data_IF_497707846340
#
_entry.id   IF_497707846340
#
_cell.length_a   1.000
_cell.length_b   1.000
_cell.length_c   1.000
_cell.angle_alpha   90.00
_cell.angle_beta   90.00
_cell.angle_gamma   90.00
#
_symmetry.space_group_name_H-M   'P 1'
#
loop_
_entity.id
_entity.type
_entity.pdbx_description
1 polymer ?
#
# COMPACT_ATOMS: atom_id res chain seq x y z
N UNK A 1 -57.07 -19.56 -30.27
CA UNK A 1 -57.36 -20.11 -31.36
C UNK A 1 -56.27 -20.94 -31.66
N UNK A 2 -56.70 -22.14 -32.19
CA UNK A 2 -55.66 -23.20 -32.43
C UNK A 2 -54.77 -22.84 -33.62
N UNK A 3 -53.49 -23.67 -33.17
CA UNK A 3 -52.49 -25.03 -34.28
C UNK A 3 -51.20 -25.23 -33.40
N UNK A 4 -51.52 -26.52 -33.37
CA UNK A 4 -50.94 -27.92 -34.08
C UNK A 4 -49.61 -28.12 -34.91
N UNK A 5 -48.74 -28.43 -34.74
CA UNK A 5 -48.57 -30.21 -34.32
C UNK A 5 -47.62 -30.62 -34.97
N UNK A 6 -46.88 -31.77 -33.68
CA UNK A 6 -46.40 -33.26 -34.27
C UNK A 6 -44.57 -32.98 -34.74
N UNK A 7 -43.70 -33.77 -34.76
CA UNK A 7 -43.54 -34.77 -33.89
C UNK A 7 -42.46 -36.13 -34.43
N UNK A 8 -41.66 -36.64 -33.51
CA UNK A 8 -40.92 -38.32 -33.63
C UNK A 8 -39.73 -37.90 -34.97
N UNK A 9 -38.72 -38.70 -34.59
CA UNK A 9 -38.19 -39.49 -33.58
C UNK A 9 -37.08 -40.11 -34.22
N UNK A 10 -35.96 -40.83 -33.14
CA UNK A 10 -35.57 -41.65 -33.09
C UNK A 10 -34.67 -42.16 -34.67
N UNK A 11 -33.71 -42.70 -34.66
CA UNK A 11 -32.38 -43.51 -33.64
C UNK A 11 -31.34 -44.38 -33.83
N UNK A 12 -30.15 -44.27 -33.43
CA UNK A 12 -29.59 -45.20 -33.52
C UNK A 12 -28.31 -45.37 -34.01
N UNK A 13 -26.87 -45.84 -33.62
CA UNK A 13 -26.12 -46.92 -33.41
C UNK A 13 -24.48 -46.38 -34.86
N UNK A 14 -23.57 -46.70 -34.32
CA UNK A 14 -22.58 -47.80 -34.07
C UNK A 14 -21.02 -46.98 -33.93
N UNK A 15 -20.35 -48.01 -32.74
CA UNK A 15 -19.01 -48.00 -32.82
C UNK A 15 -18.12 -49.22 -33.83
N UNK A 16 -17.23 -50.09 -33.63
CA UNK A 16 -15.92 -49.12 -33.48
C UNK A 16 -15.25 -49.64 -34.51
N UNK A 17 -13.66 -50.22 -34.71
CA UNK A 17 -12.96 -50.38 -33.92
C UNK A 17 -11.33 -50.14 -33.51
N UNK A 18 -11.06 -50.52 -32.76
CA UNK A 18 -9.16 -50.39 -32.10
C UNK A 18 -8.50 -51.30 -33.17
N UNK A 19 -7.04 -50.47 -33.40
CA UNK A 19 -6.16 -51.61 -32.88
C UNK A 19 -4.22 -50.10 -32.61
N UNK A 20 -3.85 -50.92 -31.33
CA UNK A 20 -2.57 -50.60 -31.23
C UNK A 20 -1.94 -52.08 -31.99
N UNK A 21 -0.49 -52.31 -31.61
CA UNK A 21 0.92 -51.48 -30.98
C UNK A 21 2.11 -51.10 -32.09
N UNK A 22 2.94 -50.34 -31.93
CA UNK A 22 4.33 -51.35 -32.02
C UNK A 22 5.46 -50.68 -31.19
N UNK A 23 5.97 -51.04 -30.60
CA UNK A 23 7.18 -50.65 -29.51
C UNK A 23 8.42 -50.53 -30.25
N UNK A 24 9.33 -49.80 -30.05
CA UNK A 24 10.65 -49.91 -30.28
C UNK A 24 11.96 -48.99 -29.65
N UNK A 25 12.70 -49.82 -28.98
CA UNK A 25 13.90 -49.64 -28.24
C UNK A 25 14.55 -48.70 -28.50
N UNK A 26 15.36 -47.40 -27.83
CA UNK A 26 16.41 -47.05 -27.96
C UNK A 26 17.40 -46.58 -26.72
N UNK A 27 18.03 -47.18 -25.81
CA UNK A 27 19.43 -46.65 -25.61
C UNK A 27 19.82 -45.94 -25.18
N UNK A 28 20.16 -45.72 -23.99
CA UNK A 28 21.56 -45.15 -23.36
C UNK A 28 22.51 -43.89 -24.03
N UNK A 29 22.42 -42.59 -23.31
CA UNK A 29 23.95 -41.54 -23.57
C UNK A 29 23.82 -41.14 -22.30
N UNK A 30 24.71 -41.55 -21.73
CA UNK A 30 25.27 -41.74 -20.50
C UNK A 30 26.50 -40.49 -20.86
N UNK A 31 26.35 -38.68 -20.34
CA UNK A 31 27.24 -38.14 -20.64
C UNK A 31 27.69 -38.19 -18.75
N UNK A 32 28.87 -38.39 -18.88
CA UNK A 32 29.64 -38.53 -17.39
C UNK A 32 30.58 -37.23 -17.81
N UNK A 33 30.59 -35.88 -16.68
CA UNK A 33 31.47 -35.41 -16.69
C UNK A 33 32.92 -36.23 -16.08
N UNK A 34 34.27 -35.78 -16.74
CA UNK A 34 35.83 -36.53 -16.19
C UNK A 34 35.95 -35.63 -15.08
N UNK A 35 36.46 -36.38 -14.09
CA UNK A 35 37.07 -35.78 -12.88
C UNK A 35 38.47 -34.77 -12.51
N UNK A 36 39.03 -33.96 -11.75
CA UNK A 36 40.26 -33.42 -11.49
C UNK A 36 40.51 -32.47 -11.89
N UNK A 37 40.54 -31.03 -10.70
CA UNK A 37 41.54 -31.14 -9.99
C UNK A 37 41.23 -30.16 -8.91
N UNK A 38 41.30 -30.56 -7.38
CA UNK A 38 41.81 -30.12 -6.56
C UNK A 38 43.04 -29.04 -6.12
N UNK A 39 42.94 -27.29 -5.92
CA UNK A 39 44.21 -27.26 -5.57
C UNK A 39 44.61 -27.49 -4.25
N UNK A 40 45.68 -28.17 -3.78
CA UNK A 40 46.38 -28.27 -2.41
C UNK A 40 46.42 -26.98 -1.81
N UNK A 41 46.49 -27.25 -0.59
CA UNK A 41 46.20 -25.79 0.39
C UNK A 41 47.96 -25.95 0.19
N UNK A 42 48.27 -23.87 -0.30
CA UNK A 42 49.59 -23.30 0.21
C UNK A 42 48.89 -22.69 1.49
N UNK A 43 49.57 -22.57 2.18
CA UNK A 43 49.44 -22.21 3.70
C UNK A 43 50.73 -21.18 3.67
N UNK A 44 50.59 -19.50 3.31
CA UNK A 44 51.89 -18.48 3.45
C UNK A 44 50.87 -17.40 4.21
N UNK A 45 52.12 -18.37 5.88
CA UNK A 45 51.60 -17.72 7.09
C UNK A 45 52.53 -16.24 6.51
N UNK A 46 51.91 -15.09 6.64
CA UNK A 46 51.87 -13.53 7.12
C UNK A 46 51.13 -13.38 7.94
N UNK A 47 51.88 -13.06 9.25
CA UNK A 47 51.84 -12.67 10.36
C UNK A 47 51.99 -11.24 10.17
N UNK A 48 50.44 -10.74 10.17
CA UNK A 48 50.50 -8.82 10.45
C UNK A 48 49.41 -8.76 11.84
N UNK A 49 50.65 -8.25 12.27
CA UNK A 49 49.69 -7.78 14.02
C UNK A 49 48.57 -7.51 14.15
N UNK A 50 48.14 -8.29 15.84
CA UNK A 50 46.94 -7.43 16.30
C UNK A 50 47.50 -5.72 16.75
N UNK A 51 47.04 -5.07 16.37
CA UNK A 51 47.15 -3.86 16.92
C UNK A 51 46.01 -3.76 18.08
N UNK A 52 46.37 -3.44 19.33
CA UNK A 52 45.11 -3.43 20.10
C UNK A 52 44.72 -1.72 19.94
N UNK A 53 43.32 -1.21 20.74
CA UNK A 53 43.30 -0.05 20.55
C UNK A 53 43.83 1.35 21.76
N UNK A 54 44.79 2.13 21.23
CA UNK A 54 45.27 2.97 22.02
C UNK A 54 44.32 3.75 22.77
N UNK A 55 44.00 4.28 23.67
CA UNK A 55 42.69 5.04 24.25
C UNK A 55 42.69 6.62 24.21
N UNK A 56 41.57 6.57 23.53
CA UNK A 56 41.69 8.28 22.93
C UNK A 56 40.71 8.70 24.28
N UNK A 57 41.34 9.76 24.98
CA UNK A 57 40.72 10.53 26.03
C UNK A 57 39.39 11.24 26.13
N UNK A 58 38.40 10.86 26.69
CA UNK A 58 37.27 11.30 26.62
C UNK A 58 37.40 12.73 27.13
N UNK A 59 36.71 13.77 26.27
CA UNK A 59 36.60 15.22 26.43
C UNK A 59 35.40 15.06 26.42
N UNK A 60 34.83 15.02 27.36
CA UNK A 60 32.96 15.27 27.39
C UNK A 60 33.06 17.21 27.66
N UNK A 61 32.55 17.84 26.05
CA UNK A 61 31.82 18.85 26.63
C UNK A 61 30.14 19.01 26.77
N UNK A 62 30.07 19.05 27.94
CA UNK A 62 28.37 18.84 28.42
C UNK A 62 28.39 20.64 28.40
N UNK A 63 27.89 20.57 27.24
CA UNK A 63 26.72 22.03 26.98
C UNK A 63 25.30 21.85 27.76
N UNK A 64 25.56 22.17 29.70
CA UNK A 64 24.58 22.46 30.37
C UNK A 64 24.12 24.02 29.72
N UNK A 65 22.67 23.90 29.55
CA UNK A 65 22.39 25.23 29.43
C UNK A 65 21.66 25.00 30.23
N UNK A 66 21.59 25.35 31.44
CA UNK A 66 20.72 25.37 32.86
C UNK A 66 20.09 27.14 32.64
N UNK A 67 18.73 26.67 32.39
CA UNK A 67 17.72 27.82 32.80
C UNK A 67 17.49 27.86 34.39
N UNK A 68 18.15 29.07 34.77
CA UNK A 68 18.01 29.11 36.43
C UNK A 68 16.62 28.72 37.42
N UNK A 69 16.92 28.18 37.82
CA UNK A 69 16.17 28.76 39.23
C UNK A 69 16.64 29.29 40.24
N UNK A 70 16.27 30.61 40.70
CA UNK A 70 16.70 31.14 41.71
C UNK A 70 15.64 31.79 42.57
N UNK A 71 15.65 31.09 43.69
CA UNK A 71 14.84 31.76 44.70
C UNK A 71 14.99 32.98 45.32
N UNK A 72 13.40 33.53 45.77
CA UNK A 72 13.48 34.95 46.52
C UNK A 72 12.15 34.83 47.52
N UNK A 73 12.78 34.65 48.56
CA UNK A 73 11.98 35.09 49.85
C UNK A 73 10.70 35.40 50.47
N UNK A 74 10.33 34.56 51.26
CA UNK A 74 8.72 33.76 52.02
C UNK A 74 8.78 35.53 52.64
N UNK A 75 7.67 36.01 52.36
CA UNK A 75 6.54 37.36 52.78
C UNK A 75 5.66 36.74 53.13
N UNK A 76 5.31 36.25 54.71
CA UNK A 76 4.14 35.98 55.43
C UNK A 76 3.25 37.01 55.33
N UNK A 77 2.17 37.12 53.98
CA UNK A 77 1.18 37.98 54.03
C UNK A 77 0.01 37.38 54.54
N UNK A 78 -0.92 37.60 55.38
CA UNK A 78 -2.43 37.48 55.84
C UNK A 78 -3.20 37.98 54.80
N UNK A 79 -3.03 37.26 53.50
CA UNK A 79 -4.50 37.70 52.70
C UNK A 79 -5.01 37.08 52.74
N UNK A 80 -6.69 36.96 53.64
CA UNK A 80 -8.05 36.51 52.75
C UNK A 80 -8.48 35.54 51.90
N UNK A 81 -8.71 34.57 52.13
CA UNK A 81 -9.10 33.76 50.87
C UNK A 81 -9.91 34.48 50.02
N UNK A 82 -9.43 34.12 48.16
CA UNK A 82 -10.31 34.42 47.47
C UNK A 82 -11.13 34.03 46.88
N UNK A 83 -12.62 34.27 46.78
CA UNK A 83 -13.66 33.19 46.65
C UNK A 83 -13.23 32.07 45.65
N UNK A 84 -12.80 30.74 45.63
CA UNK A 84 -12.76 29.81 44.22
C UNK A 84 -14.09 31.02 43.07
N UNK A 85 -13.12 31.67 42.34
CA UNK A 85 -13.84 31.65 41.09
C UNK A 85 -13.19 30.48 40.48
N UNK A 86 -14.48 29.61 40.01
CA UNK A 86 -14.67 28.28 39.42
C UNK A 86 -13.71 29.24 38.03
N UNK A 87 -12.55 28.46 38.06
CA UNK A 87 -11.52 28.30 36.64
C UNK A 87 -13.06 27.57 35.59
N UNK A 88 -13.54 28.97 34.53
CA UNK A 88 -14.34 28.15 33.89
C UNK A 88 -13.14 27.69 32.66
N UNK A 89 -12.98 26.29 32.68
CA UNK A 89 -12.28 25.35 32.07
C UNK A 89 -13.00 25.79 30.48
N UNK A 90 -13.12 26.50 29.60
CA UNK A 90 -13.83 27.14 28.48
C UNK A 90 -13.36 25.57 27.47
N UNK A 91 -14.58 25.00 26.81
CA UNK A 91 -13.97 23.62 27.42
C UNK A 91 -14.21 24.13 25.10
N UNK A 92 -13.32 23.50 24.45
CA UNK A 92 -12.76 23.82 23.27
C UNK A 92 -12.50 22.62 22.38
N UNK A 93 -13.71 22.42 21.08
CA UNK A 93 -13.76 21.43 20.02
C UNK A 93 -11.77 20.86 19.64
N UNK A 94 -11.28 20.02 18.98
CA UNK A 94 -10.31 19.71 17.89
C UNK A 94 -10.91 20.02 16.84
N UNK A 95 -9.90 20.71 15.88
CA UNK A 95 -10.07 21.40 14.55
C UNK A 95 -10.44 19.79 13.65
N UNK A 96 -10.58 19.01 13.85
CA UNK A 96 -11.01 17.96 13.18
C UNK A 96 -11.84 16.80 14.18
N UNK A 97 -12.79 16.29 13.89
CA UNK A 97 -13.28 15.31 14.62
C UNK A 97 -12.57 13.60 14.50
N UNK A 98 -12.98 13.02 15.00
CA UNK A 98 -12.50 11.13 14.10
C UNK A 98 -12.78 11.32 13.26
N UNK A 99 -12.08 10.17 12.37
CA UNK A 99 -11.86 10.06 11.09
C UNK A 99 -13.74 9.26 11.01
N UNK A 100 -14.23 9.32 9.41
CA UNK A 100 -15.41 8.79 9.25
C UNK A 100 -15.55 7.70 8.82
N UNK A 101 -14.27 7.12 8.21
CA UNK A 101 -13.75 6.08 7.81
C UNK A 101 -11.71 5.59 8.30
N UNK A 102 -11.77 4.52 8.18
CA UNK A 102 -10.76 4.47 8.75
C UNK A 102 -10.21 2.96 7.76
N UNK A 103 -9.53 2.86 6.78
CA UNK A 103 -8.60 1.59 6.06
C UNK A 103 -7.54 1.42 6.45
N UNK A 104 -7.05 -0.05 6.22
CA UNK A 104 -5.84 -0.65 6.61
C UNK A 104 -5.22 -0.90 5.22
N UNK A 105 -4.21 -0.37 4.85
CA UNK A 105 -3.55 -0.01 3.36
C UNK A 105 -2.09 -0.93 3.54
N UNK A 106 -2.18 -1.93 2.87
CA UNK A 106 -1.02 -3.16 2.30
C UNK A 106 -1.15 -3.27 0.97
N UNK A 107 0.32 -3.28 0.37
CA UNK A 107 0.37 -3.35 -0.69
C UNK A 107 1.75 -4.87 -0.49
N UNK A 108 2.11 -5.75 -2.01
CA UNK A 108 2.98 -5.71 -2.78
C UNK A 108 3.66 -7.16 -1.39
N UNK A 109 2.74 -8.28 -1.37
CA UNK A 109 2.84 -9.08 -0.41
C UNK A 109 3.63 -10.05 -0.62
N UNK A 110 3.84 -10.36 -2.05
CA UNK A 110 4.92 -11.66 -2.81
C UNK A 110 4.73 -12.79 -2.48
N UNK A 111 3.85 -12.93 -1.80
CA UNK A 111 3.64 -14.79 -1.41
C UNK A 111 3.51 -15.88 -2.35
N UNK A 112 4.56 -16.62 -2.16
CA UNK A 112 4.51 -17.51 -2.82
C UNK A 112 4.22 -19.29 -2.11
N UNK A 113 3.55 -20.05 -3.44
CA UNK A 113 3.30 -21.15 -3.31
C UNK A 113 4.09 -21.87 -1.79
N UNK A 114 3.81 -22.70 -1.22
CA UNK A 114 3.56 -23.53 0.15
C UNK A 114 4.77 -22.69 1.43
N UNK A 115 4.46 -21.05 1.29
CA UNK A 115 5.57 -20.17 2.12
C UNK A 115 6.92 -20.89 2.01
N UNK A 116 7.62 -20.21 0.22
CA UNK A 116 8.91 -20.30 0.35
C UNK A 116 9.44 -18.96 0.44
N UNK A 117 10.48 -18.83 0.05
CA UNK A 117 11.55 -17.62 0.70
C UNK A 117 11.78 -16.64 -0.76
N UNK A 118 11.08 -15.62 -0.53
CA UNK A 118 11.36 -14.62 -1.61
C UNK A 118 12.85 -14.52 -1.96
N UNK A 119 13.03 -14.97 -3.08
CA UNK A 119 14.55 -14.82 -3.83
C UNK A 119 15.43 -15.40 -2.88
N UNK A 120 15.11 -16.41 -2.05
CA UNK A 120 15.70 -17.79 -1.74
C UNK A 120 16.03 -17.04 -0.04
N UNK A 121 15.67 -15.79 0.66
CA UNK A 121 16.10 -14.63 1.28
C UNK A 121 14.71 -14.44 2.40
N UNK A 122 13.94 -13.21 1.54
CA UNK A 122 12.90 -12.74 2.33
C UNK A 122 11.76 -13.56 2.43
N UNK A 123 11.19 -13.69 3.70
CA UNK A 123 10.00 -14.86 4.30
C UNK A 123 8.46 -14.25 4.16
N UNK A 124 8.07 -13.69 3.28
CA UNK A 124 7.00 -12.80 2.90
C UNK A 124 5.91 -13.10 3.68
N UNK A 125 5.66 -14.29 3.81
CA UNK A 125 4.47 -14.81 4.81
C UNK A 125 4.37 -14.42 5.80
N UNK A 126 5.65 -14.78 6.76
CA UNK A 126 6.02 -14.39 8.19
C UNK A 126 6.11 -12.61 8.37
N UNK A 127 6.44 -11.62 7.31
CA UNK A 127 6.53 -10.73 6.93
C UNK A 127 5.23 -9.69 7.26
N UNK A 128 3.81 -10.61 6.43
CA UNK A 128 2.60 -10.27 6.72
C UNK A 128 2.21 -10.87 7.85
N UNK A 129 2.41 -11.88 8.66
CA UNK A 129 1.74 -12.13 9.54
C UNK A 129 2.73 -11.10 10.85
N UNK A 130 3.82 -11.01 11.10
CA UNK A 130 4.48 -9.59 11.78
C UNK A 130 3.44 -8.35 11.88
N UNK A 131 3.60 -8.15 10.39
CA UNK A 131 2.42 -6.86 10.09
C UNK A 131 0.69 -6.92 10.84
N UNK A 132 0.20 -7.94 10.89
CA UNK A 132 -0.80 -8.20 11.54
C UNK A 132 -1.01 -8.16 12.89
N UNK A 133 0.16 -8.80 13.66
CA UNK A 133 0.28 -8.91 14.72
C UNK A 133 0.56 -7.60 15.30
N UNK A 134 1.73 -6.61 14.90
CA UNK A 134 1.73 -5.28 15.07
C UNK A 134 0.25 -4.16 14.88
N UNK A 135 -0.17 -4.71 14.06
CA UNK A 135 -1.44 -4.37 13.75
C UNK A 135 -2.40 -4.24 15.14
N UNK A 136 -3.01 -5.54 15.11
CA UNK A 136 -3.84 -6.12 16.23
C UNK A 136 -3.71 -5.65 17.50
N UNK A 137 -2.56 -5.98 17.94
CA UNK A 137 -1.81 -4.86 18.69
C UNK A 137 -1.95 -3.73 19.21
N UNK A 138 -1.89 -3.02 18.14
CA UNK A 138 -2.72 -1.15 18.44
C UNK A 138 -4.17 -1.29 18.97
N UNK A 139 -5.00 -1.93 18.88
CA UNK A 139 -6.24 -1.69 19.04
C UNK A 139 -6.92 -1.28 17.74
N UNK A 140 -6.41 -0.54 16.51
CA UNK A 140 -7.10 0.14 15.55
C UNK A 140 -8.42 -0.99 14.81
N UNK A 141 -9.12 -0.26 14.66
CA UNK A 141 -10.19 -1.37 13.78
C UNK A 141 -10.67 -0.77 12.62
N UNK A 142 -10.11 -1.41 11.60
CA UNK A 142 -10.40 -0.80 9.83
C UNK A 142 -12.12 -1.03 9.71
N UNK A 143 -12.08 -0.39 8.46
CA UNK A 143 -13.79 -0.70 8.12
C UNK A 143 -13.59 -1.42 7.16
N UNK A 144 -11.85 -1.36 6.63
CA UNK A 144 -11.73 -2.59 5.06
C UNK A 144 -10.19 -2.58 5.59
N UNK A 145 -9.67 -3.43 4.84
CA UNK A 145 -8.32 -4.04 4.98
C UNK A 145 -8.20 -3.98 3.09
N UNK A 146 -7.70 -3.07 2.59
CA UNK A 146 -7.01 -3.11 0.87
C UNK A 146 -5.63 -3.24 0.60
N UNK A 147 -5.82 -4.41 -0.48
CA UNK A 147 -4.47 -4.84 -0.83
C UNK A 147 -4.09 -4.57 -2.39
N UNK A 148 -3.53 -3.72 -2.12
CA UNK A 148 -3.12 -2.76 -4.05
C UNK A 148 -2.05 -3.54 -4.53
N UNK A 149 -2.70 -5.07 -4.69
CA UNK A 149 -2.21 -5.72 -5.70
C UNK A 149 -0.33 -6.47 -5.31
N UNK A 150 0.18 -7.09 -6.22
CA UNK A 150 1.11 -8.34 -6.18
C UNK A 150 1.56 -9.00 -4.72
N UNK A 151 0.30 -9.69 -4.59
CA UNK A 151 -0.14 -10.65 -3.87
C UNK A 151 0.65 -11.76 -3.96
N UNK A 152 -0.02 -12.30 -4.85
CA UNK A 152 1.38 -13.50 -4.85
C UNK A 152 2.19 -13.35 -5.96
N UNK A 153 3.47 -13.43 -5.86
CA UNK A 153 4.61 -13.35 -6.71
C UNK A 153 4.29 -13.67 -8.19
N UNK A 154 4.06 -14.94 -7.90
CA UNK A 154 4.02 -15.50 -9.39
C UNK A 154 2.76 -16.16 -10.05
N UNK A 155 1.76 -15.55 -9.02
CA UNK A 155 -0.21 -15.65 -9.38
C UNK A 155 -0.05 -16.83 -8.84
N UNK A 156 0.37 -17.99 -8.29
CA UNK A 156 0.28 -19.23 -7.95
C UNK A 156 -1.04 -19.51 -7.52
N UNK A 157 -2.14 -20.44 -7.43
CA UNK A 157 -3.22 -21.01 -6.81
C UNK A 157 -2.89 -20.98 -5.47
N UNK A 158 -2.12 -21.82 -5.35
CA UNK A 158 -1.69 -22.15 -3.60
C UNK A 158 -0.86 -21.05 -2.81
N UNK A 159 -0.62 -20.18 -3.25
CA UNK A 159 -0.02 -18.59 -3.06
C UNK A 159 -1.34 -17.94 -2.23
N UNK A 160 -2.59 -17.68 -3.27
CA UNK A 160 -3.75 -17.25 -2.67
C UNK A 160 -4.76 -18.18 -1.64
N UNK A 161 -4.50 -19.07 -1.50
CA UNK A 161 -4.80 -20.09 -0.40
C UNK A 161 -3.90 -20.00 0.79
N UNK A 162 -2.53 -19.30 0.83
CA UNK A 162 -1.78 -19.03 1.97
C UNK A 162 -2.20 -17.53 2.13
N UNK A 163 -1.93 -16.80 1.61
CA UNK A 163 -2.99 -15.72 1.83
C UNK A 163 -4.32 -15.40 2.59
N UNK A 164 -5.01 -16.02 2.00
CA UNK A 164 -6.53 -16.46 2.73
C UNK A 164 -6.41 -16.94 4.34
N UNK A 165 -5.55 -17.96 4.46
CA UNK A 165 -4.99 -18.50 5.71
C UNK A 165 -4.78 -17.42 6.35
N UNK A 166 -3.75 -16.67 5.82
CA UNK A 166 -3.15 -15.59 6.82
C UNK A 166 -4.53 -14.40 7.10
N UNK A 167 -4.93 -14.32 6.55
CA UNK A 167 -5.38 -13.14 6.07
C UNK A 167 -7.14 -13.04 6.81
N UNK A 168 -7.66 -13.88 6.26
CA UNK A 168 -9.54 -14.46 6.87
C UNK A 168 -9.47 -14.02 8.44
N UNK A 169 -8.49 -15.27 8.60
CA UNK A 169 -8.84 -14.92 10.14
C UNK A 169 -8.59 -13.84 11.00
N UNK A 170 -7.44 -12.93 10.69
CA UNK A 170 -7.45 -11.58 10.97
C UNK A 170 -8.35 -10.52 10.46
N UNK A 171 -9.19 -10.41 9.52
CA UNK A 171 -10.36 -9.90 9.18
C UNK A 171 -11.73 -10.32 10.22
N UNK A 172 -11.92 -11.53 10.48
CA UNK A 172 -12.61 -12.41 11.09
C UNK A 172 -12.36 -11.87 12.46
N UNK A 173 -11.20 -11.43 13.38
CA UNK A 173 -11.34 -10.66 14.52
C UNK A 173 -11.71 -9.57 14.56
N UNK A 174 -11.17 -8.86 13.62
CA UNK A 174 -11.16 -7.12 13.35
C UNK A 174 -12.85 -6.66 13.44
N UNK A 175 -13.47 -7.59 12.81
CA UNK A 175 -15.12 -7.65 12.15
C UNK A 175 -14.69 -6.60 10.62
N UNK A 176 -13.75 -6.85 10.03
CA UNK A 176 -13.45 -6.21 8.75
C UNK A 176 -13.20 -6.80 7.22
N UNK A 177 -14.33 -6.06 6.49
CA UNK A 177 -13.79 -7.05 5.23
C UNK A 177 -12.46 -6.66 4.14
N UNK A 178 -12.69 -7.55 3.35
CA UNK A 178 -10.79 -7.42 2.56
C UNK A 178 -11.42 -7.26 1.31
N UNK A 179 -10.52 -5.97 0.46
CA UNK A 179 -10.80 -5.61 -0.44
C UNK A 179 -9.51 -5.62 -1.54
N UNK A 180 -9.48 -6.52 -1.86
CA UNK A 180 -8.46 -7.21 -3.26
C UNK A 180 -8.01 -7.18 -4.34
N UNK A 181 -6.89 -6.05 -4.92
CA UNK A 181 -6.85 -5.65 -6.45
C UNK A 181 -5.42 -6.27 -6.92
N UNK A 182 -5.51 -6.30 -7.89
CA UNK A 182 -4.47 -7.13 -8.75
C UNK A 182 -3.26 -6.39 -9.19
N UNK A 183 -1.98 -7.21 -9.04
CA UNK A 183 -0.84 -6.49 -9.09
C UNK A 183 -0.14 -7.04 -10.21
N UNK A 184 1.01 -7.06 -11.23
CA UNK A 184 1.41 -7.29 -12.23
C UNK A 184 1.89 -9.04 -11.86
N UNK A 185 2.24 -9.37 -11.01
CA UNK A 185 2.62 -10.91 -10.24
C UNK A 185 1.15 -11.49 -10.35
N UNK A 186 0.23 -11.31 -10.65
CA UNK A 186 -1.01 -11.68 -9.95
C UNK A 186 -1.44 -12.41 -11.59
N UNK A 187 -2.30 -13.27 -11.23
CA UNK A 187 -2.79 -14.06 -12.33
C UNK A 187 -4.38 -14.19 -12.22
N UNK A 188 -4.91 -13.66 -13.01
CA UNK A 188 -6.47 -13.29 -13.11
C UNK A 188 -7.15 -14.33 -12.88
N UNK A 189 -7.44 -15.49 -13.66
CA UNK A 189 -7.77 -16.87 -13.29
C UNK A 189 -7.93 -17.25 -11.60
N UNK A 190 -6.65 -17.70 -11.39
CA UNK A 190 -6.08 -17.96 -10.36
C UNK A 190 -6.74 -17.18 -9.03
N UNK A 191 -6.44 -15.61 -9.01
CA UNK A 191 -6.75 -14.72 -7.72
C UNK A 191 -8.64 -14.80 -7.93
N UNK A 192 -9.21 -14.68 -8.96
CA UNK A 192 -10.84 -14.81 -8.90
C UNK A 192 -11.17 -16.45 -8.20
N UNK A 193 -10.53 -17.17 -8.28
CA UNK A 193 -10.97 -18.71 -7.91
C UNK A 193 -10.70 -18.44 -6.45
N UNK A 194 -9.35 -17.72 -6.00
CA UNK A 194 -8.65 -18.18 -4.79
C UNK A 194 -9.23 -17.13 -3.68
N UNK A 195 -9.40 -15.68 -4.10
CA UNK A 195 -9.63 -14.53 -3.81
C UNK A 195 -11.05 -14.17 -3.84
N UNK A 196 -11.63 -14.10 -4.92
CA UNK A 196 -12.98 -13.45 -5.28
C UNK A 196 -14.40 -14.55 -4.97
N UNK A 197 -13.58 -16.18 -5.38
CA UNK A 197 -15.03 -16.95 -4.60
C UNK A 197 -15.59 -17.22 -5.95
N UNK A 198 -15.59 -16.37 -6.90
CA UNK A 198 -16.51 -16.74 -7.95
C UNK A 198 -17.01 -17.98 -8.68
N UNK A 199 -16.02 -18.99 -8.60
CA UNK A 199 -16.02 -19.85 -9.17
C UNK A 199 -15.99 -20.55 -10.63
N UNK A 200 -15.74 -19.47 -11.22
CA UNK A 200 -15.79 -19.14 -12.80
C UNK A 200 -14.81 -18.88 -13.46
N UNK A 201 -13.78 -18.16 -12.82
CA UNK A 201 -12.53 -17.55 -12.69
C UNK A 201 -12.48 -17.01 -14.15
N UNK A 202 -11.56 -16.93 -15.26
CA UNK A 202 -11.10 -15.93 -16.28
C UNK A 202 -10.08 -15.21 -16.48
N UNK A 203 -9.76 -13.94 -17.53
CA UNK A 203 -9.32 -13.45 -17.52
C UNK A 203 -9.35 -12.10 -18.08
N UNK A 204 -11.06 -11.77 -18.16
CA UNK A 204 -10.93 -10.32 -17.58
C UNK A 204 -10.70 -9.53 -16.62
N UNK A 205 -10.43 -8.09 -17.15
CA UNK A 205 -9.99 -7.21 -16.16
C UNK A 205 -11.10 -7.54 -14.39
N UNK A 206 -10.06 -7.28 -13.80
CA UNK A 206 -10.56 -7.05 -12.03
C UNK A 206 -10.99 -6.19 -11.57
N UNK A 207 -12.16 -5.76 -12.00
CA UNK A 207 -12.25 -4.25 -11.93
C UNK A 207 -13.53 -4.70 -10.94
N UNK A 208 -13.61 -3.73 -9.80
CA UNK A 208 -15.01 -4.00 -8.67
C UNK A 208 -15.34 -2.75 -8.21
N UNK A 209 -16.28 -2.51 -7.67
CA UNK A 209 -16.80 -1.57 -6.49
C UNK A 209 -17.33 -2.21 -4.94
N UNK A 210 -16.68 -1.19 -4.26
CA UNK A 210 -17.10 -1.87 -2.85
C UNK A 210 -17.95 -0.62 -1.77
N UNK A 211 -18.83 -0.48 -1.92
CA UNK A 211 -18.94 -0.02 -0.86
C UNK A 211 -19.14 -0.03 0.98
N UNK A 212 -18.40 1.16 1.96
CA UNK A 212 -17.83 1.18 2.41
C UNK A 212 -18.90 1.83 3.57
N UNK A 213 -19.96 1.76 4.30
CA UNK A 213 -20.79 2.56 4.45
C UNK A 213 -20.86 4.01 4.13
N UNK A 214 -20.96 4.25 2.71
CA UNK A 214 -21.43 5.23 1.74
C UNK A 214 -19.57 5.88 1.69
N UNK A 215 -18.92 5.68 1.46
CA UNK A 215 -17.50 5.61 1.27
C UNK A 215 -16.75 4.15 0.12
N UNK A 216 -17.26 4.70 -1.06
CA UNK A 216 -17.07 4.23 -2.31
C UNK A 216 -15.61 3.58 -2.74
N UNK A 217 -14.88 1.95 -2.70
CA UNK A 217 -13.88 1.84 -2.87
C UNK A 217 -13.89 1.16 -4.03
N UNK A 218 -13.52 2.13 -5.66
CA UNK A 218 -13.01 1.15 -6.38
C UNK A 218 -11.78 0.88 -6.78
N UNK A 219 -11.51 -0.52 -6.87
CA UNK A 219 -10.82 -1.37 -7.46
C UNK A 219 -10.77 -1.36 -8.79
N UNK A 220 -9.34 -0.86 -9.20
CA UNK A 220 -9.26 -1.01 -10.66
C UNK A 220 -7.83 -1.91 -11.34
N UNK A 221 -8.21 -2.77 -12.36
CA UNK A 221 -7.47 -3.80 -12.26
C UNK A 221 -6.40 -3.11 -13.75
N UNK A 222 -4.99 -2.71 -13.37
CA UNK A 222 -4.11 -2.26 -14.08
C UNK A 222 -3.42 -3.31 -14.80
N UNK A 223 -3.52 -4.56 -14.61
CA UNK A 223 -2.63 -5.80 -15.08
C UNK A 223 -2.71 -5.73 -17.02
N UNK A 224 -1.30 -6.41 -16.97
CA UNK A 224 -1.39 -6.56 -18.50
C UNK A 224 -1.11 -8.21 -18.25
N UNK A 225 -1.87 -9.01 -19.08
CA UNK A 225 -1.46 -10.50 -18.97
C UNK A 225 0.46 -10.76 -19.26
N UNK A 226 0.93 -11.14 -18.87
CA UNK A 226 2.29 -11.61 -19.10
C UNK A 226 3.04 -10.34 -19.20
N UNK A 227 3.06 -9.06 -19.12
CA UNK A 227 3.90 -8.53 -18.81
C UNK A 227 3.68 -7.22 -17.43
N UNK A 228 4.82 -7.00 -17.27
CA UNK A 228 5.05 -6.14 -15.65
C UNK A 228 4.56 -3.94 -15.97
N UNK A 229 4.55 -4.12 -17.05
CA UNK A 229 3.56 -2.69 -17.10
C UNK A 229 2.06 -2.49 -17.01
N UNK A 230 1.98 -1.20 -16.43
CA UNK A 230 0.58 -1.14 -16.16
C UNK A 230 -0.40 -0.21 -17.67
N UNK A 231 -1.37 -0.82 -17.56
CA UNK A 231 -2.39 -0.59 -18.38
C UNK A 231 -3.59 -0.15 -18.04
N UNK A 232 -4.16 0.77 -18.65
CA UNK A 232 -5.98 0.80 -18.35
C UNK A 232 -6.80 1.27 -19.69
N UNK A 233 -7.54 -0.04 -19.90
CA UNK A 233 -8.48 -0.19 -21.02
C UNK A 233 -9.50 1.03 -21.74
N UNK A 234 -9.52 1.18 -23.07
CA UNK A 234 -11.02 2.24 -23.12
C UNK A 234 -12.24 1.61 -21.96
N UNK A 235 -12.55 0.30 -22.33
CA UNK A 235 -13.70 -0.30 -22.15
C UNK A 235 -14.01 -0.03 -20.46
N UNK A 236 -12.06 -0.22 -19.64
CA UNK A 236 -12.38 0.03 -18.35
C UNK A 236 -12.32 1.52 -18.16
N UNK A 237 -12.01 2.37 -18.92
CA UNK A 237 -12.01 3.52 -18.28
C UNK A 237 -13.58 4.28 -18.49
N UNK A 238 -14.43 3.52 -19.60
CA UNK A 238 -15.92 4.47 -19.88
C UNK A 238 -16.36 3.62 -18.72
N UNK A 239 -16.38 1.94 -18.48
CA UNK A 239 -16.96 1.39 -16.92
C UNK A 239 -16.83 2.43 -15.88
N UNK A 240 -15.00 2.68 -15.64
CA UNK A 240 -15.17 3.71 -14.27
C UNK A 240 -15.82 5.21 -14.76
N UNK A 241 -15.93 5.74 -15.92
CA UNK A 241 -16.40 7.06 -15.81
C UNK A 241 -18.12 7.37 -15.37
N UNK A 242 -18.45 5.83 -16.05
CA UNK A 242 -20.30 5.55 -16.15
C UNK A 242 -20.16 5.37 -14.26
N UNK A 243 -19.40 4.36 -13.75
CA UNK A 243 -19.60 4.66 -11.87
C UNK A 243 -18.95 6.12 -11.40
N UNK A 244 -18.23 6.77 -11.94
CA UNK A 244 -18.23 7.89 -11.65
C UNK A 244 -19.33 9.08 -11.36
N UNK A 245 -20.20 9.11 -12.30
CA UNK A 245 -20.98 9.78 -13.14
C UNK A 245 -22.02 9.92 -11.28
N UNK A 246 -22.33 9.03 -10.78
CA UNK A 246 -22.70 9.52 -9.36
C UNK A 246 -22.20 9.48 -8.61
N UNK A 247 -21.49 10.35 -7.84
CA UNK A 247 -20.48 10.78 -6.50
C UNK A 247 -20.99 9.66 -5.51
N UNK A 248 -20.59 9.33 -4.43
CA UNK A 248 -20.95 8.23 -3.60
C UNK A 248 -20.84 9.30 -2.02
N UNK A 249 -21.80 9.07 -0.85
CA UNK A 249 -21.95 9.78 -0.12
C UNK A 249 -21.10 10.42 0.53
N UNK A 250 -19.82 9.92 0.94
CA UNK A 250 -18.39 9.78 1.23
C UNK A 250 -17.43 10.53 0.55
N UNK A 251 -16.98 10.34 -0.59
CA UNK A 251 -16.70 10.31 -1.97
C UNK A 251 -16.24 8.87 -1.96
N UNK A 252 -15.39 9.15 -3.50
CA UNK A 252 -14.73 7.81 -3.56
C UNK A 252 -12.89 7.24 -3.50
N UNK A 253 -12.10 6.19 -2.92
CA UNK A 253 -10.67 5.73 -2.78
C UNK A 253 -10.66 4.92 -4.40
N UNK A 254 -10.08 5.17 -5.26
CA UNK A 254 -9.62 4.66 -6.28
C UNK A 254 -8.60 3.67 -5.61
N UNK A 255 -8.39 2.33 -5.86
CA UNK A 255 -7.74 1.38 -5.42
C UNK A 255 -6.62 0.80 -6.57
N UNK A 256 -5.45 1.12 -7.05
CA UNK A 256 -4.98 0.46 -8.01
C UNK A 256 -3.42 -0.31 -7.96
N UNK A 257 -3.03 -0.85 -8.47
CA UNK A 257 -1.45 -1.13 -8.64
C UNK A 257 -0.55 -0.26 -8.80
N UNK A 258 -0.17 -0.15 -10.62
CA UNK A 258 0.46 0.52 -10.57
C UNK A 258 0.05 2.23 -10.73
N UNK A 259 0.70 2.93 -10.07
CA UNK A 259 0.26 4.33 -9.50
C UNK A 259 0.53 5.64 -11.05
N UNK A 260 -0.36 6.46 -10.73
CA UNK A 260 -0.25 7.86 -11.96
C UNK A 260 0.80 8.45 -11.59
N UNK A 261 1.91 8.43 -11.53
CA UNK A 261 3.24 9.39 -10.60
C UNK A 261 4.35 8.86 -11.06
N UNK A 262 5.18 9.82 -11.24
CA UNK A 262 6.48 9.29 -11.38
C UNK A 262 7.06 8.47 -10.31
N UNK A 263 8.25 8.03 -10.59
CA UNK A 263 8.77 6.81 -9.79
C UNK A 263 10.80 7.88 -9.65
N UNK A 264 11.19 7.49 -8.99
CA UNK A 264 12.66 8.07 -8.62
C UNK A 264 13.67 7.17 -8.67
N UNK A 265 13.09 5.80 -9.44
CA UNK A 265 13.91 5.01 -9.25
C UNK A 265 13.69 4.73 -10.94
N UNK A 266 14.61 4.86 -11.75
CA UNK A 266 14.67 5.07 -13.43
C UNK A 266 14.31 3.41 -14.19
N UNK A 267 14.67 2.75 -13.32
CA UNK A 267 14.14 1.42 -13.93
C UNK A 267 12.74 0.70 -13.76
N UNK A 268 11.73 1.85 -12.98
CA UNK A 268 10.17 1.62 -13.13
C UNK A 268 9.46 2.05 -14.41
N UNK A 269 10.33 3.13 -14.68
CA UNK A 269 9.82 3.75 -16.35
C UNK A 269 9.31 2.39 -17.18
N UNK A 270 10.51 1.02 -16.77
CA UNK A 270 10.16 -0.05 -18.18
C UNK A 270 9.00 -0.98 -17.54
N UNK A 271 8.16 -0.28 -16.26
CA UNK A 271 6.90 -1.34 -15.77
C UNK A 271 5.97 -0.39 -15.24
N UNK A 272 6.30 1.52 -15.29
CA UNK A 272 5.03 2.25 -15.33
C UNK A 272 3.40 1.80 -15.49
N UNK A 273 2.85 2.55 -15.04
CA UNK A 273 1.23 2.81 -15.79
C UNK A 273 1.32 3.76 -16.95
N UNK A 274 1.04 2.85 -18.37
CA UNK A 274 1.05 3.58 -19.86
C UNK A 274 0.01 4.34 -19.54
N UNK A 275 -0.29 5.49 -20.67
CA UNK A 275 -0.95 6.52 -21.50
C UNK A 275 -2.24 6.96 -20.19
N UNK A 276 -1.45 7.67 -19.06
CA UNK A 276 -1.42 8.40 -17.97
C UNK A 276 -2.70 9.53 -17.96
N UNK A 277 -2.42 10.04 -19.23
CA UNK A 277 -3.79 10.91 -19.66
C UNK A 277 -5.25 10.15 -20.24
N UNK A 278 -5.32 9.21 -20.33
CA UNK A 278 -6.47 8.81 -20.63
C UNK A 278 -7.36 8.65 -19.15
N UNK A 279 -6.63 8.12 -18.55
CA UNK A 279 -7.15 8.13 -17.23
C UNK A 279 -7.64 9.21 -16.33
N UNK A 280 -6.49 10.49 -16.36
CA UNK A 280 -6.36 11.67 -15.97
C UNK A 280 -7.85 12.33 -16.57
N UNK A 281 -8.06 12.08 -17.84
CA UNK A 281 -9.65 12.85 -18.09
C UNK A 281 -10.57 12.10 -17.16
N UNK A 282 -10.42 11.05 -16.60
CA UNK A 282 -11.87 10.09 -15.93
C UNK A 282 -11.89 10.45 -14.22
N UNK A 283 -10.57 10.67 -14.33
CA UNK A 283 -9.92 10.87 -12.69
C UNK A 283 -10.66 12.60 -12.51
N UNK A 284 -10.17 13.49 -13.39
CA UNK A 284 -10.56 14.71 -12.98
C UNK A 284 -12.09 14.89 -13.15
N UNK A 285 -12.17 16.24 -11.66
CA UNK A 285 -14.06 16.51 -11.65
C UNK A 285 -14.40 15.24 -10.91
N UNK A 286 -13.69 13.92 -10.64
CA UNK A 286 -14.77 13.22 -9.90
C UNK A 286 -14.75 13.57 -8.42
N UNK A 287 -15.97 12.46 -8.06
CA UNK A 287 -15.55 12.19 -6.34
C UNK A 287 -14.80 11.98 -5.66
N UNK A 288 -13.61 11.04 -6.43
CA UNK A 288 -12.56 10.72 -5.99
C UNK A 288 -11.36 11.83 -4.55
N UNK A 289 -11.45 10.91 -3.97
CA UNK A 289 -10.40 12.00 -2.88
C UNK A 289 -9.32 11.25 -2.15
N UNK A 290 -8.87 10.08 -2.94
CA UNK A 290 -7.43 9.59 -2.93
C UNK A 290 -7.75 8.24 -3.95
N UNK A 291 -6.45 8.03 -4.45
CA UNK A 291 -5.76 7.25 -5.54
C UNK A 291 -4.45 6.00 -4.36
N UNK A 292 -4.97 5.07 -3.80
CA UNK A 292 -4.18 4.55 -2.97
C UNK A 292 -3.58 3.11 -4.11
N UNK A 293 -2.11 2.80 -4.02
CA UNK A 293 -1.70 2.73 -5.23
C UNK A 293 -0.72 1.41 -4.22
N UNK A 294 0.69 0.52 -4.84
CA UNK A 294 1.05 -0.03 -4.79
C UNK A 294 2.72 -0.24 -5.26
N UNK A 295 2.99 -1.47 -5.78
CA UNK A 295 4.15 -1.40 -6.95
C UNK A 295 5.91 -0.92 -6.92
N UNK A 296 5.66 0.11 -6.49
CA UNK A 296 7.31 1.04 -6.01
C UNK A 296 7.70 0.07 -5.27
N UNK A 297 7.18 -0.46 -4.48
CA UNK A 297 7.89 -0.67 -3.38
C UNK A 297 8.47 0.05 -2.08
N UNK A 298 8.06 1.32 -2.17
CA UNK A 298 8.41 2.50 -1.48
C UNK A 298 7.32 3.63 -1.16
N UNK A 299 7.35 4.14 0.20
CA UNK A 299 6.42 4.72 0.12
C UNK A 299 6.34 6.20 -0.23
N UNK A 300 5.40 6.55 -1.45
CA UNK A 300 5.45 7.95 -2.24
C UNK A 300 3.88 8.50 -2.34
N UNK A 301 4.00 9.80 -2.32
CA UNK A 301 2.62 10.09 -3.05
C UNK A 301 2.90 11.45 -3.04
N UNK A 302 2.24 11.81 -4.30
CA UNK A 302 1.93 13.01 -5.27
C UNK A 302 0.88 13.17 -5.22
N UNK A 303 0.25 14.07 -6.80
CA UNK A 303 -1.22 14.31 -6.81
C UNK A 303 -1.07 14.05 -8.95
N UNK A 304 -2.50 13.55 -8.76
CA UNK A 304 -3.00 12.92 -10.29
C UNK A 304 -4.39 13.43 -10.62
N UNK A 305 -4.46 14.54 -11.73
CA UNK A 305 -5.79 15.64 -11.70
C UNK A 305 -6.34 16.04 -10.86
N UNK A 306 -5.44 16.34 -10.11
CA UNK A 306 -5.58 17.31 -8.84
C UNK A 306 -6.15 16.27 -7.27
N UNK A 307 -6.43 15.05 -7.46
CA UNK A 307 -6.52 14.13 -6.71
C UNK A 307 -5.12 13.38 -5.50
N UNK A 308 -4.99 13.26 -4.56
CA UNK A 308 -4.33 13.26 -3.60
C UNK A 308 -3.35 11.44 -4.19
N UNK A 309 -2.00 10.99 -4.54
CA UNK A 309 -2.24 9.60 -4.55
C UNK A 309 -0.82 9.40 -3.75
N UNK A 310 -1.55 8.21 -2.62
CA UNK A 310 -0.75 7.45 -1.71
C UNK A 310 -0.17 6.17 -2.14
N UNK A 311 0.93 5.53 -2.60
CA UNK A 311 1.69 4.40 -2.77
C UNK A 311 2.18 4.15 -1.23
N UNK A 312 1.55 2.69 -0.96
CA UNK A 312 2.07 1.85 -0.08
C UNK A 312 3.72 1.40 -0.47
N UNK A 313 4.41 1.47 1.26
CA UNK A 313 5.75 0.26 0.87
C UNK A 313 4.90 -0.87 0.82
N UNK A 314 6.15 -1.58 0.23
CA UNK A 314 5.46 -3.41 0.57
C UNK A 314 5.97 -3.65 1.48
N UNK A 315 5.13 -5.10 1.74
CA UNK A 315 5.54 -5.93 3.21
C UNK A 315 6.25 -6.58 3.24
N UNK A 316 6.62 -7.25 1.97
CA UNK A 316 7.70 -8.40 2.22
C UNK A 316 9.50 -7.96 1.76
N UNK A 317 9.75 -6.75 1.14
CA UNK A 317 10.95 -6.26 0.64
C UNK A 317 11.24 -4.84 0.09
N UNK A 318 11.62 -3.70 0.35
CA UNK A 318 11.59 -2.06 -0.19
C UNK A 318 13.01 -2.07 -1.15
N UNK A 319 12.60 -0.89 -2.21
CA UNK A 319 13.55 -0.31 -2.71
C UNK A 319 14.28 0.88 -1.28
N UNK A 320 15.59 0.37 -1.48
CA UNK A 320 16.45 1.66 -1.04
C UNK A 320 17.05 2.86 -2.18
N UNK A 321 16.48 4.16 -1.66
CA UNK A 321 16.28 5.57 -2.33
C UNK A 321 17.65 5.90 -1.86
N UNK A 322 18.87 5.34 -1.20
CA UNK A 322 20.26 5.86 -1.21
C UNK A 322 21.09 5.17 -2.49
N UNK A 323 20.63 4.28 -3.24
CA UNK A 323 21.29 3.48 -3.93
C UNK A 323 21.58 4.89 -4.89
N UNK A 324 23.13 4.29 -5.75
CA UNK A 324 23.58 5.34 -6.59
C UNK A 324 22.74 5.92 -7.56
N UNK A 325 22.59 7.32 -7.99
CA UNK A 325 21.62 7.57 -8.89
C UNK A 325 21.71 6.81 -10.59
N UNK A 326 20.09 6.56 -10.83
CA UNK A 326 20.00 5.91 -11.94
C UNK A 326 20.05 4.21 -11.59
N UNK A 327 20.28 4.14 -10.72
CA UNK A 327 20.40 2.54 -10.34
C UNK A 327 19.00 1.93 -9.06
N UNK A 328 18.64 1.29 -9.12
CA UNK A 328 17.94 0.20 -7.90
C UNK A 328 18.37 -0.39 -7.09
N UNK A 329 17.74 -0.71 -5.91
CA UNK A 329 18.66 -1.81 -5.15
C UNK A 329 16.79 -1.93 -3.86
N UNK A 330 17.15 -3.33 -4.58
CA UNK A 330 15.49 -4.08 -3.14
C UNK A 330 16.72 -4.44 -2.34
N UNK A 331 16.05 -4.45 -0.52
CA UNK A 331 16.70 -4.88 0.58
C UNK A 331 15.38 -5.34 1.53
N UNK A 332 15.90 -6.05 2.12
CA UNK A 332 14.96 -6.60 3.35
C UNK A 332 14.97 -5.51 4.47
N UNK A 333 13.87 -4.34 4.14
CA UNK A 333 14.40 -3.31 5.85
C UNK A 333 13.35 -1.93 5.32
N UNK A 334 12.88 -1.59 5.83
CA UNK A 334 11.89 -0.65 6.10
C UNK A 334 10.40 -0.93 5.61
N UNK A 335 10.27 -2.31 5.19
CA UNK A 335 8.62 -2.48 5.35
C UNK A 335 7.89 -1.75 6.29
N UNK A 336 6.78 -1.63 5.50
CA UNK A 336 5.57 -0.88 5.90
C UNK A 336 4.56 -1.06 5.71
N UNK A 337 3.39 -0.88 6.07
CA UNK A 337 1.90 -0.06 5.64
C UNK A 337 1.39 1.01 5.90
N UNK A 338 0.00 1.35 5.72
CA UNK A 338 -0.27 2.58 5.47
C UNK A 338 -1.34 2.78 6.71
N UNK A 339 -2.15 3.50 7.01
CA UNK A 339 -3.01 3.74 7.83
C UNK A 339 -3.47 5.17 6.99
N UNK A 340 -5.14 4.65 6.55
CA UNK A 340 -5.75 5.69 5.86
C UNK A 340 -6.98 6.27 6.40
N UNK A 341 -7.45 7.66 6.90
CA UNK A 341 -8.25 7.75 7.53
C UNK A 341 -8.56 8.77 6.99
N UNK A 342 -10.28 8.64 6.80
CA UNK A 342 -10.52 9.43 5.75
C UNK A 342 -12.16 10.75 6.25
N UNK A 343 -11.91 11.70 6.51
CA UNK A 343 -11.96 13.02 7.57
C UNK A 343 -13.24 13.57 6.47
N UNK A 344 -13.77 14.30 6.83
CA UNK A 344 -14.97 14.93 6.10
C UNK A 344 -14.54 15.92 5.25
N UNK A 345 -13.30 17.20 5.50
CA UNK A 345 -12.68 17.60 4.76
C UNK A 345 -11.23 17.03 4.01
N UNK A 346 -10.78 16.27 4.64
CA UNK A 346 -9.09 15.41 3.91
C UNK A 346 -8.95 14.13 4.29
N UNK A 347 -8.03 13.45 3.14
CA UNK A 347 -7.74 11.68 3.83
C UNK A 347 -6.52 12.02 4.11
N UNK A 348 -6.09 11.92 5.51
CA UNK A 348 -4.97 11.00 6.04
C UNK A 348 -4.41 9.93 5.85
N UNK A 349 -3.05 9.59 5.02
CA UNK A 349 -2.32 9.35 5.19
C UNK A 349 -1.29 9.01 5.74
N UNK A 350 -1.17 7.70 6.79
CA UNK A 350 -0.10 7.88 7.63
C UNK A 350 0.79 6.24 7.03
N UNK A 351 2.33 6.46 7.56
CA UNK A 351 2.93 5.34 7.04
C UNK A 351 3.45 4.67 8.52
N UNK A 352 2.88 3.27 8.67
CA UNK A 352 3.60 2.86 9.76
C UNK A 352 4.81 1.74 9.60
N UNK A 353 5.91 1.77 9.96
CA UNK A 353 7.07 0.75 9.98
C UNK A 353 6.99 -0.46 10.54
N UNK A 354 7.09 -1.43 9.52
CA UNK A 354 7.27 -2.69 10.58
C UNK A 354 8.45 -3.08 10.92
N UNK A 355 8.29 -3.66 12.33
CA UNK A 355 9.16 -3.94 12.99
C UNK A 355 9.07 -3.69 14.65
N UNK A 356 10.34 -3.78 15.72
CA UNK A 356 10.35 -3.84 17.36
C UNK A 356 11.38 -2.39 16.97
N UNK A 357 10.61 -1.34 17.28
CA UNK A 357 11.40 -0.51 18.13
C UNK A 357 11.29 0.33 19.53
N UNK A 358 12.67 0.66 19.59
CA UNK A 358 12.78 1.25 21.31
C UNK A 358 11.81 2.30 21.33
N UNK A 359 10.81 2.22 22.44
CA UNK A 359 10.12 3.31 22.52
C UNK A 359 10.88 4.79 23.29
N UNK A 360 10.72 5.88 22.84
CA UNK A 360 11.24 7.16 23.40
C UNK A 360 10.49 7.62 24.91
N UNK A 361 9.23 7.18 24.81
CA UNK A 361 8.51 7.65 25.58
C UNK A 361 7.02 6.74 25.74
N UNK A 362 6.37 6.42 26.80
CA UNK A 362 4.87 5.74 26.36
C UNK A 362 3.50 6.77 26.77
N UNK A 363 2.51 6.93 26.33
CA UNK A 363 1.32 7.58 26.75
C UNK A 363 0.04 6.81 25.96
N UNK A 364 -0.35 6.20 27.19
CA UNK A 364 -1.15 5.62 26.72
C UNK A 364 -2.56 5.84 26.85
N UNK A 365 -3.80 5.53 26.46
CA UNK A 365 -5.18 6.13 25.90
C UNK A 365 -5.78 6.92 27.11
N UNK A 366 -5.74 6.64 28.14
CA UNK A 366 -6.23 6.65 29.53
C UNK A 366 -5.80 7.78 29.99
N UNK A 367 -4.23 8.19 30.00
CA UNK A 367 -3.71 9.35 30.31
C UNK A 367 -4.15 10.36 29.32
N UNK A 368 -3.53 10.08 28.05
CA UNK A 368 -4.14 11.04 26.70
C UNK A 368 -5.65 11.63 27.16
N UNK A 369 -6.51 10.60 27.41
CA UNK A 369 -7.73 11.19 28.00
C UNK A 369 -7.92 12.23 28.89
N UNK A 370 -7.19 11.70 30.45
CA UNK A 370 -6.87 12.73 31.18
C UNK A 370 -6.40 13.78 31.03
N UNK A 371 -5.25 14.21 30.06
CA UNK A 371 -4.52 15.67 30.07
C UNK A 371 -5.38 16.34 28.82
N UNK A 372 -5.99 15.24 27.91
CA UNK A 372 -7.17 16.31 26.85
C UNK A 372 -8.45 17.03 27.58
N UNK A 373 -8.96 16.37 28.69
CA UNK A 373 -9.94 16.87 29.72
C UNK A 373 -9.45 17.71 30.46
N UNK A 374 -8.15 17.32 30.94
CA UNK A 374 -7.49 18.47 31.86
C UNK A 374 -7.34 20.45 31.30
N UNK A 375 -7.22 20.01 30.31
CA UNK A 375 -7.43 21.35 28.90
C UNK A 375 -8.54 21.56 28.52
N UNK A 376 -9.51 20.96 28.70
CA UNK A 376 -10.99 21.22 28.12
C UNK A 376 -11.53 21.14 26.71
N UNK A 377 -10.29 19.69 26.21
CA UNK A 377 -10.39 19.13 24.97
C UNK A 377 -11.05 18.32 24.55
N UNK A 378 -11.86 18.30 23.79
CA UNK A 378 -13.01 17.15 23.20
C UNK A 378 -12.62 17.11 21.67
N UNK A 379 -12.70 15.90 21.56
CA UNK A 379 -12.43 15.16 19.90
C UNK A 379 -13.98 14.86 19.48
N UNK A 380 -14.90 15.85 18.70
CA UNK A 380 -16.03 15.37 18.02
C UNK A 380 -16.05 13.86 17.45
N UNK A 381 -17.00 12.86 17.29
CA UNK A 381 -16.77 12.14 16.68
C UNK A 381 -17.34 12.96 15.18
N UNK A 382 -17.55 12.27 14.34
CA UNK A 382 -17.31 12.05 13.06
C UNK A 382 -18.83 12.67 12.46
N UNK A 383 -19.80 13.89 12.36
CA UNK A 383 -20.85 13.90 11.95
C UNK A 383 -21.06 12.96 10.62
N UNK A 384 -21.69 12.61 10.31
CA UNK A 384 -22.44 11.91 8.85
C UNK A 384 -22.68 12.95 8.12
N UNK A 385 -21.83 13.32 7.93
CA UNK A 385 -21.67 14.61 6.49
C UNK A 385 -21.06 14.52 5.53
N UNK A 386 -22.16 14.43 4.26
CA UNK A 386 -21.44 13.40 3.25
C UNK A 386 -20.34 14.59 2.69
N UNK A 387 -19.25 13.91 1.87
CA UNK A 387 -17.84 14.51 1.38
C UNK A 387 -17.89 15.31 0.62
N UNK A 388 -17.94 16.72 0.76
CA UNK A 388 -18.19 17.74 0.06
C UNK A 388 -17.93 17.75 -1.24
N UNK A 389 -18.87 17.90 -2.39
CA UNK A 389 -18.82 18.03 -3.98
C UNK A 389 -17.67 18.41 -4.57
N UNK A 390 -17.45 18.18 -5.34
CA UNK A 390 -15.96 18.55 -5.78
C UNK A 390 -16.26 19.91 -6.17
N UNK A 391 -15.40 20.77 -6.19
CA UNK A 391 -15.78 22.72 -6.62
C UNK A 391 -15.45 22.63 -8.32
N UNK A 392 -16.13 22.80 -8.88
CA UNK A 392 -16.66 23.32 -9.89
C UNK A 392 -15.45 24.43 -10.56
N UNK A 393 -14.34 24.80 -9.75
CA UNK A 393 -13.70 25.94 -9.50
C UNK A 393 -12.00 25.63 -9.27
N UNK A 394 -11.32 24.79 -10.49
CA UNK A 394 -10.29 26.36 -10.72
C UNK A 394 -10.14 26.34 -12.24
N UNK A 395 -11.18 27.49 -12.47
CA UNK A 395 -10.47 28.34 -13.29
C UNK A 395 -9.71 28.70 -13.29
N UNK A 396 -8.49 28.61 -13.53
CA UNK A 396 -7.49 29.98 -12.91
C UNK A 396 -7.51 31.34 -14.14
N UNK A 397 -8.48 31.53 -13.82
CA UNK A 397 -8.92 32.85 -14.36
C UNK A 397 -8.02 34.00 -13.93
N UNK A 398 -6.96 34.39 -14.03
CA UNK A 398 -5.86 35.54 -13.68
C UNK A 398 -4.60 35.41 -12.56
N UNK A 399 -3.88 34.76 -13.77
CA UNK A 399 -2.44 34.72 -13.71
C UNK A 399 -1.82 35.53 -14.85
N UNK A 400 -1.37 36.79 -14.78
CA UNK A 400 -1.03 37.44 -15.72
C UNK A 400 0.57 36.74 -16.29
N UNK A 401 0.56 37.08 -18.18
CA UNK A 401 1.09 36.21 -18.57
C UNK A 401 2.53 36.40 -18.16
N UNK A 402 3.39 35.45 -18.19
CA UNK A 402 4.95 35.29 -17.80
C UNK A 402 5.64 35.72 -18.44
N UNK A 403 6.49 36.96 -18.39
CA UNK A 403 7.29 38.43 -18.78
C UNK A 403 8.20 36.75 -19.42
N UNK A 404 8.58 36.61 -20.80
CA UNK A 404 9.70 35.72 -20.96
C UNK A 404 11.07 36.79 -20.65
N UNK A 405 11.82 35.70 -20.64
CA UNK A 405 13.32 36.58 -19.82
C UNK A 405 14.26 37.34 -21.37
N UNK A 406 14.72 38.02 -21.68
CA UNK A 406 15.08 38.41 -23.22
C UNK A 406 16.16 37.13 -23.16
N UNK A 407 16.15 37.09 -24.59
CA UNK A 407 17.14 36.16 -24.94
C UNK A 407 18.43 37.28 -25.82
N UNK A 408 19.32 37.61 -24.82
CA UNK A 408 21.01 37.57 -25.64
C UNK A 408 21.83 37.62 -24.74
N UNK A 409 22.80 36.27 -25.48
CA UNK A 409 23.84 36.30 -25.23
C UNK A 409 24.37 35.76 -26.80
N UNK A 410 24.70 37.00 -27.63
CA UNK A 410 25.58 36.45 -28.83
C UNK A 410 27.40 36.14 -28.30
N UNK A 411 27.66 34.76 -28.14
CA UNK A 411 29.29 34.26 -27.90
C UNK A 411 29.64 34.59 -29.35
N UNK A 412 30.36 34.89 -30.04
CA UNK A 412 31.24 34.60 -30.83
C UNK A 412 32.48 35.86 -30.74
N UNK A 413 33.84 35.92 -31.63
CA UNK A 413 34.49 34.42 -31.52
C UNK A 413 35.24 33.91 -30.46
#
# INVERSE_FOLDING_TARGET
MRRSSRSRRRASSRRPPRSRPRSRTATAGRIRPAPRTAPTRRRTDRRSSVAAPVPFSCVTLRSHLSFGSAWCASVVSTRTHPATIGAHVSTRQAEHPRPSHFLLHVSDTHLLAGGGRLYDRVAADRHLQELFEQFEASGGRPDAIVFTGDLADRGEPEAYELIRRIVDPVAARLGTRVIWVMGNHDERDAFRRGLLGDGIGGQRPVDRVDDVDGLRVIALDSTVPGHHHGEVSGDQLDWLAEELAIPAPHGTILAMHHPPVPSVLDLAVSVELRDQSALAEVVAGSDIRAIIAGHLHYSSTATFAGVPVSVASASCYTQDLTVPAGGTRGWDGARAFNLVHVYPTTVLHSVVPLGDHAPLDFIDADESARRLSADGIVIPDAAATPAPAPDAASSVAGLPPLVAPPSTLSLRP
#
